data_IF_245152926284
#
_entry.id   IF_245152926284
#
_cell.length_a   1.000
_cell.length_b   1.000
_cell.length_c   1.000
_cell.angle_alpha   90.00
_cell.angle_beta   90.00
_cell.angle_gamma   90.00
#
_symmetry.space_group_name_H-M   'P 1'
#
loop_
_entity.id
_entity.type
_entity.pdbx_description
1 polymer ?
#
# COMPACT_ATOMS: atom_id res chain seq x y z
N UNK A 1 -5.43 5.21 -16.07
CA UNK A 1 -5.09 5.14 -14.60
C UNK A 1 -6.45 5.76 -13.54
N UNK A 2 -6.69 4.81 -12.75
CA UNK A 2 -8.11 5.46 -11.42
C UNK A 2 -7.20 6.56 -10.75
N UNK A 3 -5.96 6.68 -10.46
CA UNK A 3 -5.29 7.61 -9.75
C UNK A 3 -4.40 8.79 -10.56
N UNK A 4 -4.61 9.40 -11.51
CA UNK A 4 -3.43 9.46 -12.66
C UNK A 4 -2.59 10.49 -11.90
N UNK A 5 -3.03 11.47 -10.92
CA UNK A 5 -2.23 11.98 -9.77
C UNK A 5 -1.53 11.89 -9.02
N UNK A 6 -2.11 10.59 -8.66
CA UNK A 6 -1.22 9.97 -7.57
C UNK A 6 0.29 9.88 -7.88
N UNK A 7 1.17 9.81 -6.47
CA UNK A 7 2.60 10.09 -6.62
C UNK A 7 2.81 10.04 -4.92
N UNK A 8 4.31 9.24 -4.51
CA UNK A 8 4.55 8.29 -3.31
C UNK A 8 5.62 8.31 -3.88
N UNK A 9 6.36 7.99 -2.07
CA UNK A 9 7.95 7.66 -1.73
C UNK A 9 7.42 6.19 -0.95
N UNK A 10 8.24 4.70 -1.27
CA UNK A 10 8.23 4.12 0.07
C UNK A 10 10.10 4.32 0.48
N UNK A 11 9.91 3.98 2.12
CA UNK A 11 11.28 4.09 2.27
C UNK A 11 11.41 2.79 3.17
N UNK A 12 12.10 1.43 3.03
CA UNK A 12 12.34 0.52 3.38
C UNK A 12 13.73 0.71 4.67
N UNK A 13 13.92 0.74 5.70
CA UNK A 13 14.65 0.75 6.79
C UNK A 13 14.85 -0.82 7.40
N UNK A 14 15.66 -1.57 7.47
CA UNK A 14 15.96 -2.67 8.48
C UNK A 14 14.67 -3.68 8.87
N UNK A 15 13.77 -3.19 9.43
CA UNK A 15 12.78 -3.35 10.08
C UNK A 15 11.50 -2.91 9.97
N UNK A 16 11.44 -1.89 9.11
CA UNK A 16 10.01 -0.73 8.91
C UNK A 16 9.81 -0.46 7.76
N UNK A 17 8.36 0.14 7.30
CA UNK A 17 8.20 0.33 6.47
C UNK A 17 7.64 2.23 6.20
N UNK A 18 7.53 2.73 5.76
CA UNK A 18 7.49 4.02 5.56
C UNK A 18 6.90 4.58 4.65
N UNK A 19 5.53 4.93 3.93
CA UNK A 19 4.80 5.52 2.67
C UNK A 19 4.43 6.95 2.91
N UNK A 20 4.61 7.65 2.29
CA UNK A 20 4.44 8.74 1.80
C UNK A 20 3.74 9.13 -0.01
N UNK A 21 1.99 9.27 0.90
CA UNK A 21 1.65 9.34 -0.56
C UNK A 21 0.78 10.47 -1.03
N UNK A 22 0.91 10.95 -2.43
CA UNK A 22 -0.06 12.43 -2.41
C UNK A 22 -1.63 12.00 -3.68
N UNK A 23 -2.03 12.60 -3.93
CA UNK A 23 -2.96 12.94 -5.13
C UNK A 23 -3.93 11.70 -4.77
N UNK A 24 -4.01 11.07 -4.21
CA UNK A 24 -4.85 10.12 -3.99
C UNK A 24 -6.22 10.25 -3.71
N UNK A 25 -7.22 9.49 -3.43
CA UNK A 25 -8.60 9.80 -3.38
C UNK A 25 -8.83 10.05 -2.00
N UNK A 26 -9.48 11.80 -1.77
CA UNK A 26 -9.35 12.56 -0.61
C UNK A 26 -10.46 11.87 0.65
N UNK A 27 -10.21 11.82 1.65
CA UNK A 27 -10.98 10.77 3.06
C UNK A 27 -11.07 9.68 2.39
N UNK A 28 -10.63 9.03 2.03
CA UNK A 28 -10.75 7.30 1.41
C UNK A 28 -9.58 6.50 2.22
N UNK A 29 -9.98 5.27 2.50
CA UNK A 29 -8.92 4.00 2.96
C UNK A 29 -8.16 3.47 1.93
N UNK A 30 -7.58 3.26 2.50
CA UNK A 30 -6.06 2.37 1.67
C UNK A 30 -5.21 1.21 2.65
N UNK A 31 -5.06 0.03 1.47
CA UNK A 31 -4.25 -0.63 2.11
C UNK A 31 -3.29 -0.99 1.54
N UNK A 32 -1.80 -1.20 2.28
CA UNK A 32 -0.05 -2.06 1.58
C UNK A 32 -0.24 -3.13 1.55
N UNK A 33 0.46 -3.58 0.69
CA UNK A 33 0.97 -5.16 0.18
C UNK A 33 1.70 -5.01 -0.49
N UNK A 34 2.81 -6.25 -0.19
CA UNK A 34 3.93 -6.73 -0.66
C UNK A 34 3.55 -7.70 -1.82
N UNK A 35 3.70 -7.65 -2.81
CA UNK A 35 3.40 -8.47 -4.52
C UNK A 35 4.46 -9.63 -4.69
N UNK A 36 4.21 -10.46 -5.11
CA UNK A 36 5.17 -11.11 -6.08
C UNK A 36 4.66 -11.49 -7.11
N UNK A 37 4.60 -12.05 -8.29
CA UNK A 37 4.07 -12.22 -9.48
C UNK A 37 4.88 -13.63 -9.90
N UNK A 38 6.03 -14.18 -8.95
CA UNK A 38 6.49 -15.38 -9.99
C UNK A 38 6.64 -16.69 -8.60
N UNK A 39 6.52 -18.31 -8.84
CA UNK A 39 5.81 -18.21 -10.23
C UNK A 39 4.23 -18.08 -9.86
N UNK A 40 3.68 -17.60 -8.80
CA UNK A 40 2.10 -17.53 -8.61
C UNK A 40 2.04 -16.37 -7.58
N UNK A 41 0.81 -15.48 -8.46
CA UNK A 41 0.98 -13.95 -8.25
C UNK A 41 0.45 -14.26 -6.19
N UNK A 42 1.43 -13.88 -5.29
CA UNK A 42 1.36 -13.83 -4.11
C UNK A 42 1.29 -12.75 -3.61
N UNK A 43 0.54 -12.34 -2.44
CA UNK A 43 0.07 -10.74 -1.98
C UNK A 43 0.09 -11.18 -0.37
N UNK A 44 0.72 -10.48 0.45
CA UNK A 44 0.51 -10.64 1.84
C UNK A 44 0.46 -8.51 1.94
N UNK A 45 0.02 -8.40 3.34
CA UNK A 45 -0.24 -7.21 4.01
C UNK A 45 1.32 -6.81 4.51
N UNK A 46 1.52 -5.64 4.13
CA UNK A 46 2.66 -4.80 4.33
C UNK A 46 2.80 -4.24 5.83
N UNK A 47 3.23 -4.90 6.53
CA UNK A 47 3.44 -4.54 8.53
C UNK A 47 2.57 -5.18 9.37
N UNK A 48 1.98 -4.38 10.04
CA UNK A 48 0.79 -4.64 11.05
C UNK A 48 -0.84 -4.56 10.51
N UNK A 49 -1.35 -5.91 10.79
CA UNK A 49 -2.99 -5.25 10.42
C UNK A 49 -3.39 -4.04 11.15
N UNK A 50 -4.12 -3.54 10.51
CA UNK A 50 -5.27 -3.73 9.22
C UNK A 50 -4.47 -3.48 8.13
N UNK A 51 -2.99 -2.62 8.45
CA UNK A 51 -1.95 -2.44 6.91
C UNK A 51 -2.54 -1.49 6.53
N UNK A 52 -3.36 -0.48 7.04
CA UNK A 52 -4.19 0.87 6.80
C UNK A 52 -3.41 1.96 7.04
N UNK A 53 -4.36 3.12 6.15
CA UNK A 53 -4.18 4.54 6.43
C UNK A 53 -5.54 5.50 5.64
N UNK A 54 -6.03 6.33 6.14
CA UNK A 54 -6.60 7.09 5.45
C UNK A 54 -5.81 7.90 4.88
N UNK A 55 -6.47 8.84 3.87
CA UNK A 55 -6.33 10.06 3.51
C UNK A 55 -7.07 11.14 3.85
N UNK A 56 -6.08 12.08 4.09
CA UNK A 56 -6.97 14.15 4.49
C UNK A 56 -7.69 14.31 3.50
N UNK A 57 -8.43 15.54 4.10
CA UNK A 57 -9.28 16.13 2.84
C UNK A 57 -8.25 16.49 1.19
N UNK A 58 -7.05 16.86 1.74
CA UNK A 58 -6.26 17.03 0.32
C UNK A 58 -6.17 15.94 -0.47
N UNK A 59 -5.97 14.84 -0.27
CA UNK A 59 -5.51 13.30 -1.27
C UNK A 59 -4.15 12.73 -0.32
N UNK A 60 -3.70 13.15 0.84
CA UNK A 60 -2.26 12.97 1.59
C UNK A 60 -2.58 11.65 2.35
N UNK A 61 -1.41 11.12 2.05
CA UNK A 61 -1.47 10.03 3.48
C UNK A 61 -0.52 9.80 4.20
N UNK A 62 -0.15 9.04 5.28
CA UNK A 62 1.27 8.68 5.60
C UNK A 62 0.90 6.75 6.05
N UNK A 63 1.40 6.19 5.54
CA UNK A 63 1.61 4.62 6.60
C UNK A 63 3.32 4.05 6.79
N UNK A 64 3.25 3.86 8.44
CA UNK A 64 4.00 3.22 8.93
C UNK A 64 4.37 2.05 9.66
N UNK A 65 4.55 1.16 9.81
CA UNK A 65 4.70 -0.13 9.97
C UNK A 65 5.67 -0.78 10.20
N UNK A 66 5.97 -1.59 11.59
CA UNK A 66 7.11 -2.36 11.36
C UNK A 66 6.77 -3.73 10.38
N UNK A 67 8.08 -4.17 10.35
CA UNK A 67 8.04 -5.43 9.32
C UNK A 67 8.52 -6.67 10.27
N UNK A 68 8.44 -7.89 10.47
CA UNK A 68 8.67 -8.58 10.98
C UNK A 68 10.15 -8.98 10.28
N UNK A 69 10.23 -9.52 9.17
CA UNK A 69 11.44 -9.56 8.19
C UNK A 69 11.47 -8.35 7.23
N UNK A 70 12.59 -8.00 6.69
CA UNK A 70 12.79 -7.05 5.46
C UNK A 70 12.39 -7.93 4.46
N UNK A 71 11.44 -7.18 3.51
CA UNK A 71 10.53 -7.46 2.42
C UNK A 71 11.35 -7.99 0.83
N UNK A 72 12.91 -7.63 1.08
CA UNK A 72 14.07 -7.77 -0.32
C UNK A 72 14.42 -9.17 -0.50
N UNK A 73 14.36 -9.43 -2.32
CA UNK A 73 14.40 -10.97 -2.55
C UNK A 73 13.07 -11.67 -2.06
N UNK A 74 12.08 -11.62 -1.21
CA UNK A 74 10.91 -12.59 -1.40
C UNK A 74 9.61 -11.87 -2.05
N UNK A 75 9.54 -10.33 -2.09
CA UNK A 75 8.62 -9.69 -2.48
C UNK A 75 9.26 -8.86 -3.56
N UNK A 76 8.64 -8.85 -4.64
CA UNK A 76 8.47 -8.21 -6.12
C UNK A 76 8.50 -6.47 -5.94
N UNK A 77 7.28 -6.06 -5.26
CA UNK A 77 6.66 -4.74 -5.47
C UNK A 77 5.94 -4.50 -4.03
N UNK A 78 5.93 -3.46 -3.85
CA UNK A 78 4.57 -2.90 -2.68
C UNK A 78 4.12 -2.40 -3.83
N UNK A 79 2.11 -1.94 -3.35
CA UNK A 79 1.31 -1.75 -3.69
C UNK A 79 0.30 -1.13 -2.52
N UNK A 80 -0.49 -0.16 -2.99
CA UNK A 80 -1.43 0.73 -2.16
C UNK A 80 -2.68 0.51 -2.94
N UNK A 81 -3.24 -0.15 -2.39
CA UNK A 81 -4.85 0.15 -3.09
C UNK A 81 -5.74 0.60 -2.20
N UNK A 82 -7.04 0.89 -2.90
CA UNK A 82 -7.92 2.16 -2.20
C UNK A 82 -8.82 0.71 -2.31
N UNK A 83 -9.76 0.79 -1.30
CA UNK A 83 -11.23 0.24 -0.64
C UNK A 83 -12.15 1.09 -0.58
N UNK A 84 -13.10 1.16 -2.19
CA UNK A 84 -14.36 2.14 -1.85
C UNK A 84 -15.44 2.35 -1.04
N UNK A 85 -15.50 1.32 -0.63
CA UNK A 85 -16.42 1.02 0.69
C UNK A 85 -16.02 1.45 1.70
N UNK A 86 -14.55 2.00 2.05
CA UNK A 86 -14.13 2.45 3.37
C UNK A 86 -13.67 0.86 3.82
N UNK A 87 -13.97 -0.16 3.79
CA UNK A 87 -13.59 -1.53 4.46
C UNK A 87 -12.53 -1.76 4.05
N UNK A 88 -11.43 -1.68 4.85
CA UNK A 88 -9.79 -2.80 4.58
C UNK A 88 -10.32 -3.69 4.48
N UNK A 89 -11.10 -4.68 5.30
CA UNK A 89 -10.93 -6.42 5.12
C UNK A 89 -12.49 -6.50 3.84
N UNK A 90 -12.49 -5.81 3.08
CA UNK A 90 -13.14 -5.91 1.85
C UNK A 90 -12.57 -6.29 0.52
N UNK A 91 -11.48 -7.14 0.61
CA UNK A 91 -10.69 -7.37 -0.60
C UNK A 91 -11.32 -7.63 -2.50
N UNK A 92 -12.59 -7.76 -2.24
CA UNK A 92 -13.05 -8.12 -3.82
C UNK A 92 -13.08 -6.88 -4.63
N UNK A 93 -13.32 -5.57 -4.02
CA UNK A 93 -13.44 -4.33 -4.94
C UNK A 93 -12.25 -3.33 -4.84
N UNK A 94 -11.25 -3.82 -4.67
CA UNK A 94 -9.75 -3.36 -4.14
C UNK A 94 -9.55 -2.57 -5.69
N UNK A 95 -8.91 -1.53 -5.77
CA UNK A 95 -8.64 -0.98 -6.85
C UNK A 95 -7.42 -0.19 -6.81
N UNK A 96 -6.16 -0.81 -7.41
CA UNK A 96 -4.87 -0.27 -7.65
C UNK A 96 -4.32 1.13 -7.38
N UNK A 97 -4.16 1.83 -6.70
CA UNK A 97 -3.45 3.38 -6.66
C UNK A 97 -2.38 3.76 -6.93
N UNK A 98 -1.04 2.99 -6.25
CA UNK A 98 0.51 3.10 -6.45
C UNK A 98 0.94 2.01 -6.19
N UNK A 99 2.31 1.83 -6.83
CA UNK A 99 2.88 0.27 -7.07
C UNK A 99 4.30 0.72 -6.97
N UNK A 100 5.34 0.58 -6.38
CA UNK A 100 6.60 0.35 -6.94
C UNK A 100 7.40 -0.82 -6.69
N UNK A 101 8.33 -1.05 -7.66
CA UNK A 101 9.08 -2.15 -7.57
C UNK A 101 10.13 -2.07 -5.98
N UNK A 102 10.31 -3.18 -5.58
CA UNK A 102 11.75 -3.54 -4.40
C UNK A 102 12.93 -3.99 -4.95
#
# INVERSE_FOLDING_TARGET
DAHPEASGNAVIDKNHLSIQARGLKPNAVYTVWFVNTRPTKHKTGAGSTPYMFKTNKWGDGVYSAPLADAPFGKWAMVMVVLHPDGNPKNMKNMVGALKAKL
#
